data_IF_603513790040
#
_entry.id   IF_603513790040
#
_cell.length_a   1.000
_cell.length_b   1.000
_cell.length_c   1.000
_cell.angle_alpha   90.00
_cell.angle_beta   90.00
_cell.angle_gamma   90.00
#
_symmetry.space_group_name_H-M   'P 1'
#
loop_
_entity.id
_entity.type
_entity.pdbx_description
1 polymer ?
#
# COMPACT_ATOMS: atom_id res chain seq x y z
N UNK A 1 -68.43 -23.67 16.54
CA UNK A 1 -67.65 -22.94 16.30
C UNK A 1 -66.33 -22.98 16.62
N UNK A 2 -65.74 -24.50 17.13
CA UNK A 2 -64.49 -24.43 17.03
C UNK A 2 -63.53 -25.00 15.69
N UNK A 3 -64.29 -25.20 15.07
CA UNK A 3 -63.31 -25.53 13.40
C UNK A 3 -62.63 -23.89 13.11
N UNK A 4 -63.26 -23.16 13.47
CA UNK A 4 -62.52 -21.81 12.31
C UNK A 4 -61.66 -21.49 13.16
N UNK A 5 -61.84 -21.40 14.60
CA UNK A 5 -60.61 -21.21 15.55
C UNK A 5 -59.33 -21.69 15.23
N UNK A 6 -59.51 -23.20 14.98
CA UNK A 6 -58.21 -23.93 14.68
C UNK A 6 -57.70 -23.64 13.08
N UNK A 7 -58.09 -23.24 12.06
CA UNK A 7 -57.82 -22.91 11.37
C UNK A 7 -56.73 -21.72 11.36
N UNK A 8 -57.83 -20.44 11.95
CA UNK A 8 -56.98 -19.20 12.34
C UNK A 8 -55.52 -19.68 12.78
N UNK A 9 -55.49 -20.43 13.69
CA UNK A 9 -54.47 -20.86 14.50
C UNK A 9 -53.55 -21.28 13.65
N UNK A 10 -53.76 -22.34 12.57
CA UNK A 10 -52.50 -23.12 11.76
C UNK A 10 -52.35 -21.62 10.46
N UNK A 11 -53.24 -20.74 10.59
CA UNK A 11 -52.88 -19.78 9.30
C UNK A 11 -51.36 -18.87 10.11
N UNK A 12 -51.44 -19.00 11.53
CA UNK A 12 -50.53 -18.09 12.33
C UNK A 12 -49.44 -18.69 11.87
N UNK A 13 -49.71 -20.29 12.27
CA UNK A 13 -48.21 -21.02 12.58
C UNK A 13 -47.83 -20.88 11.07
N UNK A 14 -48.19 -21.07 10.21
CA UNK A 14 -47.80 -21.24 8.57
C UNK A 14 -47.18 -19.54 8.80
N UNK A 15 -47.43 -18.65 8.70
CA UNK A 15 -46.86 -17.23 9.07
C UNK A 15 -45.56 -17.20 9.72
N UNK A 16 -45.73 -17.72 10.49
CA UNK A 16 -44.79 -17.10 12.12
C UNK A 16 -43.28 -18.58 11.46
N UNK A 17 -44.00 -19.55 10.48
CA UNK A 17 -42.28 -20.11 9.77
C UNK A 17 -41.94 -19.83 8.46
N UNK A 18 -43.14 -18.91 7.76
CA UNK A 18 -42.62 -18.38 6.71
C UNK A 18 -41.63 -16.84 7.28
N UNK A 19 -41.69 -16.16 8.37
CA UNK A 19 -41.29 -15.50 8.43
C UNK A 19 -40.05 -16.07 9.55
N UNK A 20 -39.94 -17.15 10.29
CA UNK A 20 -38.45 -17.62 10.73
C UNK A 20 -37.73 -18.43 9.63
N UNK A 21 -38.19 -18.78 8.54
CA UNK A 21 -37.50 -18.61 7.15
C UNK A 21 -36.82 -17.91 6.60
N UNK A 22 -37.53 -16.65 6.46
CA UNK A 22 -36.96 -15.23 5.82
C UNK A 22 -35.80 -14.53 6.77
N UNK A 23 -36.11 -14.77 8.27
CA UNK A 23 -34.98 -14.70 9.10
C UNK A 23 -33.80 -15.41 8.88
N UNK A 24 -34.09 -16.84 8.71
CA UNK A 24 -32.94 -18.10 8.39
C UNK A 24 -32.29 -17.37 7.64
N UNK A 25 -32.72 -17.43 5.77
CA UNK A 25 -32.12 -16.45 4.72
C UNK A 25 -31.05 -15.14 5.07
N UNK A 26 -32.10 -14.40 5.78
CA UNK A 26 -31.23 -13.09 5.88
C UNK A 26 -29.95 -14.01 7.06
N UNK A 27 -30.27 -13.94 8.30
CA UNK A 27 -29.41 -14.24 8.82
C UNK A 27 -27.93 -15.47 8.89
N UNK A 28 -28.42 -16.92 7.99
CA UNK A 28 -27.83 -17.66 7.82
C UNK A 28 -26.42 -17.13 7.06
N UNK A 29 -25.34 -18.62 7.55
CA UNK A 29 -23.82 -18.13 7.04
C UNK A 29 -23.41 -17.74 5.43
N UNK A 30 -24.87 -18.15 4.80
CA UNK A 30 -24.69 -17.66 3.18
C UNK A 30 -25.36 -16.40 2.88
N UNK A 31 -25.87 -15.88 4.11
CA UNK A 31 -26.79 -14.99 4.04
C UNK A 31 -26.44 -13.44 3.33
N UNK A 32 -27.52 -12.60 2.70
CA UNK A 32 -26.69 -11.39 2.43
C UNK A 32 -26.20 -10.43 3.22
N UNK A 33 -26.22 -10.20 4.30
CA UNK A 33 -25.21 -9.69 4.95
C UNK A 33 -24.18 -10.07 4.63
N UNK A 34 -23.60 -11.16 4.71
CA UNK A 34 -22.02 -11.48 4.72
C UNK A 34 -21.75 -11.19 3.41
N UNK A 35 -22.44 -11.14 2.27
CA UNK A 35 -21.89 -10.93 0.79
C UNK A 35 -21.88 -9.58 1.27
N UNK A 36 -22.65 -8.50 1.64
CA UNK A 36 -21.82 -7.64 1.59
C UNK A 36 -20.87 -6.76 2.41
N UNK A 37 -20.35 -7.55 3.04
CA UNK A 37 -19.42 -7.38 4.43
C UNK A 37 -18.27 -7.95 3.33
N UNK A 38 -18.34 -9.16 2.68
CA UNK A 38 -17.06 -9.81 1.98
C UNK A 38 -16.98 -8.76 0.73
N UNK A 39 -17.90 -8.19 -0.11
CA UNK A 39 -17.98 -7.48 -0.75
C UNK A 39 -17.23 -6.30 -0.48
N UNK A 40 -17.27 -5.24 0.49
CA UNK A 40 -16.72 -4.49 1.11
C UNK A 40 -15.22 -4.60 1.41
N UNK A 41 -14.87 -5.86 1.92
CA UNK A 41 -13.64 -6.45 2.09
C UNK A 41 -13.12 -6.39 1.08
N UNK A 42 -13.23 -7.08 0.15
CA UNK A 42 -12.42 -6.99 -1.09
C UNK A 42 -12.20 -5.84 -1.59
N UNK A 43 -13.25 -4.62 -2.18
CA UNK A 43 -12.95 -3.35 -2.17
C UNK A 43 -11.98 -2.76 -1.07
N UNK A 44 -12.16 -3.13 -0.35
CA UNK A 44 -10.72 -2.59 0.77
C UNK A 44 -9.41 -2.71 0.43
N UNK A 45 -9.25 -3.99 0.43
CA UNK A 45 -8.29 -4.89 0.29
C UNK A 45 -7.39 -4.47 -1.22
N UNK A 46 -8.20 -4.39 -2.09
CA UNK A 46 -7.74 -4.16 -3.32
C UNK A 46 -7.45 -2.66 -3.31
N UNK A 47 -8.12 -1.80 -2.59
CA UNK A 47 -7.54 -0.34 -2.73
C UNK A 47 -6.30 -0.03 -1.42
N UNK A 48 -6.31 -0.96 -0.63
CA UNK A 48 -4.58 -1.33 0.15
C UNK A 48 -3.76 -1.94 -0.89
N UNK A 49 -3.88 -2.91 -1.61
CA UNK A 49 -3.04 -3.22 -2.80
C UNK A 49 -2.49 -1.96 -3.61
N UNK A 50 -3.21 -1.37 -3.96
CA UNK A 50 -3.18 0.06 -4.87
C UNK A 50 -2.06 0.80 -4.35
N UNK A 51 -2.73 1.02 -2.71
CA UNK A 51 -1.83 2.11 -2.50
C UNK A 51 -0.51 1.32 -1.49
N UNK A 52 -0.48 0.52 -1.20
CA UNK A 52 0.83 -0.16 -1.17
C UNK A 52 1.52 0.14 -2.25
N UNK A 53 1.56 -0.52 -3.24
CA UNK A 53 1.78 -0.96 -4.58
C UNK A 53 2.56 0.79 -5.14
N UNK A 54 2.03 1.80 -5.08
CA UNK A 54 2.44 3.49 -5.14
C UNK A 54 3.09 3.49 -4.32
N UNK A 55 2.95 3.10 -2.71
CA UNK A 55 4.16 3.21 -1.39
C UNK A 55 5.22 2.52 -2.11
N UNK A 56 5.54 1.55 -2.49
CA UNK A 56 6.36 0.76 -2.50
C UNK A 56 7.43 1.53 -4.39
N UNK A 57 6.42 1.61 -5.15
CA UNK A 57 7.07 2.51 -6.34
C UNK A 57 7.99 3.91 -5.91
N UNK A 58 7.23 4.94 -5.33
CA UNK A 58 7.82 5.65 -4.37
C UNK A 58 9.32 5.58 -3.86
N UNK A 59 9.43 4.66 -3.00
CA UNK A 59 10.85 3.72 -2.32
C UNK A 59 11.63 3.69 -3.31
N UNK A 60 11.15 2.77 -3.80
CA UNK A 60 12.28 2.49 -4.89
C UNK A 60 12.69 3.85 -5.93
N UNK A 61 11.95 4.58 -5.94
CA UNK A 61 12.44 5.83 -6.36
C UNK A 61 13.54 6.56 -5.94
N UNK A 62 13.12 6.70 -4.38
CA UNK A 62 14.47 7.23 -3.52
C UNK A 62 15.37 6.66 -3.38
N UNK A 63 15.38 5.20 -3.09
CA UNK A 63 16.42 4.75 -3.39
C UNK A 63 17.46 4.36 -4.50
N UNK A 64 17.13 4.50 -5.57
CA UNK A 64 17.33 4.37 -6.82
C UNK A 64 18.01 6.60 -7.11
N UNK A 65 17.30 6.79 -6.47
CA UNK A 65 18.31 8.54 -6.55
C UNK A 65 19.39 8.50 -5.26
N UNK A 66 18.84 8.05 -4.32
CA UNK A 66 20.24 8.67 -2.88
C UNK A 66 21.16 7.35 -3.49
N UNK A 67 21.03 5.77 -4.37
CA UNK A 67 22.03 5.76 -4.46
C UNK A 67 23.08 5.89 -5.77
N UNK A 68 22.14 6.77 -6.45
CA UNK A 68 23.06 7.87 -7.80
C UNK A 68 24.22 8.51 -7.06
N UNK A 69 22.93 9.47 -5.62
CA UNK A 69 24.12 10.50 -5.29
C UNK A 69 25.23 10.09 -4.61
N UNK A 70 25.24 8.66 -3.84
CA UNK A 70 26.46 8.23 -3.11
C UNK A 70 27.24 7.81 -4.05
N UNK A 71 27.82 7.51 -5.14
CA UNK A 71 28.98 7.48 -5.70
C UNK A 71 29.79 8.87 -6.01
N UNK A 72 28.61 9.43 -6.31
CA UNK A 72 29.22 11.20 -6.87
C UNK A 72 29.72 11.97 -5.43
N UNK A 73 28.87 11.30 -4.61
CA UNK A 73 29.50 12.04 -2.94
C UNK A 73 31.04 11.21 -2.38
N UNK A 74 30.84 10.09 -2.83
CA UNK A 74 32.45 9.43 -2.60
C UNK A 74 33.45 9.85 -3.33
N UNK A 75 33.11 9.96 -4.78
CA UNK A 75 34.37 10.87 -5.54
C UNK A 75 34.28 11.94 -5.39
N UNK A 76 33.77 13.06 -4.52
CA UNK A 76 33.52 14.41 -3.97
C UNK A 76 34.60 14.56 -3.03
N UNK A 77 34.31 13.10 -2.13
CA UNK A 77 35.27 13.26 -0.19
C UNK A 77 36.46 12.90 -0.83
N UNK A 78 36.88 11.81 -1.94
CA UNK A 78 37.87 11.62 -2.08
C UNK A 78 38.56 12.42 -2.84
N UNK A 79 38.46 13.14 -3.46
CA UNK A 79 39.48 14.05 -4.36
C UNK A 79 39.19 15.32 -3.11
N UNK A 80 38.24 15.87 -2.55
CA UNK A 80 38.41 17.46 -1.02
C UNK A 80 39.22 16.94 -0.25
N UNK A 81 38.86 15.62 -0.03
CA UNK A 81 39.67 15.43 2.26
C UNK A 81 41.14 14.39 1.84
N UNK A 82 41.30 13.80 0.65
CA UNK A 82 41.84 12.73 0.44
C UNK A 82 42.89 12.85 -1.02
N UNK A 83 42.64 14.00 -1.71
CA UNK A 83 43.53 14.53 -3.18
C UNK A 83 43.43 13.42 -3.73
N UNK A 84 42.72 12.04 -3.83
CA UNK A 84 42.76 11.11 -4.65
C UNK A 84 42.24 11.24 -6.15
N UNK A 85 43.33 11.14 -6.80
CA UNK A 85 42.45 10.91 -8.75
C UNK A 85 42.34 9.48 -9.33
N UNK A 86 41.63 9.59 -10.11
CA UNK A 86 41.40 8.51 -10.58
C UNK A 86 41.91 8.00 -11.70
N UNK A 87 42.28 6.46 -12.12
CA UNK A 87 43.19 6.42 -13.13
C UNK A 87 42.83 7.00 -14.18
N UNK A 88 44.57 7.17 -14.50
CA UNK A 88 44.23 7.57 -16.20
C UNK A 88 44.19 9.41 -15.74
N UNK A 89 43.77 9.66 -14.57
CA UNK A 89 44.16 11.15 -14.37
C UNK A 89 45.24 11.89 -14.27
N UNK A 90 45.58 13.48 -14.48
CA UNK A 90 47.24 13.69 -13.84
C UNK A 90 46.61 15.32 -12.87
N UNK A 91 47.56 15.15 -12.07
CA UNK A 91 47.23 16.04 -11.17
C UNK A 91 48.11 17.56 -11.83
N UNK A 92 47.36 18.77 -11.46
CA UNK A 92 48.22 19.76 -11.69
C UNK A 92 48.43 21.00 -10.92
N UNK A 93 49.50 21.42 -10.30
CA UNK A 93 49.70 22.25 -10.01
C UNK A 93 50.37 23.32 -10.26
N UNK A 94 49.38 24.38 -9.79
CA UNK A 94 50.11 25.82 -10.21
C UNK A 94 50.47 26.79 -9.33
N UNK A 95 51.54 27.10 -9.41
CA UNK A 95 52.25 27.78 -8.77
C UNK A 95 52.14 29.23 -9.59
N UNK A 96 52.24 29.79 -8.08
CA UNK A 96 51.59 31.27 -8.30
C UNK A 96 53.82 32.22 -8.55
N UNK A 97 53.82 32.04 -9.67
CA UNK A 97 55.15 32.49 -10.43
C UNK A 97 55.20 34.14 -9.56
N UNK A 98 55.95 34.25 -8.85
CA UNK A 98 56.23 35.35 -7.90
C UNK A 98 57.11 36.38 -8.99
N UNK A 99 56.65 37.32 -9.15
CA UNK A 99 56.74 38.36 -10.35
C UNK A 99 58.44 38.71 -9.06
N UNK A 100 59.46 38.52 -9.49
CA UNK A 100 60.27 39.16 -9.22
C UNK A 100 60.15 40.91 -9.39
N UNK A 101 59.87 41.67 -8.71
CA UNK A 101 60.73 42.94 -8.90
C UNK A 101 61.43 43.03 -8.77
N UNK A 102 62.62 43.57 -9.98
CA UNK A 102 63.44 43.88 -10.31
C UNK A 102 63.23 45.61 -10.24
#
# INVERSE_FOLDING_TARGET
MVKIKKKRFFSYFILALFLIGLLYLIFNERGLIKYKRLENEVTTLSDEIIRLQDENKSLKGEIDSLKKEIPAKIEQIAREEYDMIKEGERTIEVKEVEKDEQ
#
